data_IF_310589205280
#
_entry.id   IF_310589205280
#
_cell.length_a   1.000
_cell.length_b   1.000
_cell.length_c   1.000
_cell.angle_alpha   90.00
_cell.angle_beta   90.00
_cell.angle_gamma   90.00
#
_symmetry.space_group_name_H-M   'P 1'
#
loop_
_entity.id
_entity.type
_entity.pdbx_description
1 polymer ?
#
# COMPACT_ATOMS: atom_id res chain seq x y z
N UNK A 1 11.31 4.33 -17.14
CA UNK A 1 12.19 3.34 -17.22
C UNK A 1 13.33 3.72 -17.56
N UNK A 2 14.48 4.56 -17.34
CA UNK A 2 15.80 4.79 -17.25
C UNK A 2 15.94 6.24 -16.13
N UNK A 3 16.55 6.13 -15.68
CA UNK A 3 17.42 7.32 -14.69
C UNK A 3 18.15 6.55 -13.64
N UNK A 4 18.76 6.34 -13.54
CA UNK A 4 20.02 6.21 -13.05
C UNK A 4 20.07 7.06 -11.62
N UNK A 5 19.46 6.98 -10.79
CA UNK A 5 19.38 7.58 -9.37
C UNK A 5 20.38 7.08 -8.67
N UNK A 6 21.51 6.14 -8.35
CA UNK A 6 22.61 6.23 -7.37
C UNK A 6 22.30 6.92 -6.68
N UNK A 7 20.94 6.76 -5.63
CA UNK A 7 21.31 7.32 -4.36
C UNK A 7 22.26 6.19 -2.96
N UNK A 8 23.10 6.24 -3.30
CA UNK A 8 24.69 5.25 -2.50
C UNK A 8 24.62 5.97 -1.65
N UNK A 9 23.77 6.73 -0.30
CA UNK A 9 23.91 7.53 0.69
C UNK A 9 24.46 6.62 1.39
N UNK A 10 25.15 5.80 1.56
CA UNK A 10 26.13 5.36 2.67
C UNK A 10 27.31 6.19 3.62
N UNK A 11 26.68 6.60 4.64
CA UNK A 11 26.94 7.56 5.84
C UNK A 11 26.37 7.62 6.95
N UNK A 12 27.71 7.05 7.46
CA UNK A 12 27.17 7.20 9.17
C UNK A 12 26.35 6.23 10.00
N UNK A 13 26.72 5.29 10.17
CA UNK A 13 26.63 4.26 11.10
C UNK A 13 27.00 4.76 12.73
N UNK A 14 25.48 5.66 13.72
CA UNK A 14 26.50 6.63 14.56
C UNK A 14 25.08 7.12 15.52
N UNK A 15 24.05 6.07 16.26
CA UNK A 15 23.61 5.97 17.50
C UNK A 15 22.19 6.39 17.13
N UNK A 16 21.78 5.67 17.83
CA UNK A 16 19.91 5.52 18.10
C UNK A 16 18.68 4.98 16.99
N UNK A 17 18.62 3.35 16.81
CA UNK A 17 16.99 2.89 16.11
C UNK A 17 16.60 3.92 15.58
N UNK A 18 16.91 3.96 14.38
CA UNK A 18 16.30 4.87 13.13
C UNK A 18 15.82 3.75 12.72
N UNK A 19 14.12 3.44 12.49
CA UNK A 19 13.26 2.37 11.90
C UNK A 19 14.01 2.67 10.33
N UNK A 20 13.83 1.26 9.59
CA UNK A 20 14.38 1.07 8.35
C UNK A 20 12.98 1.87 7.69
N UNK A 21 13.15 2.74 6.49
CA UNK A 21 12.26 3.13 5.71
C UNK A 21 11.97 1.74 4.60
N UNK A 22 10.16 1.95 4.57
CA UNK A 22 9.71 0.91 3.76
C UNK A 22 9.57 0.93 2.67
N UNK A 23 9.10 2.15 2.39
CA UNK A 23 8.29 3.01 1.50
C UNK A 23 8.70 3.97 0.24
N UNK A 24 9.56 4.60 0.61
CA UNK A 24 10.45 5.67 0.49
C UNK A 24 10.48 5.79 -1.47
N UNK A 25 10.55 4.27 -1.74
CA UNK A 25 10.62 4.82 -3.36
C UNK A 25 9.29 4.71 -3.67
N UNK A 26 8.37 3.61 -3.58
CA UNK A 26 7.12 3.61 -3.58
C UNK A 26 5.99 5.08 -3.74
N UNK A 27 6.36 5.79 -2.03
CA UNK A 27 5.42 7.04 -1.72
C UNK A 27 6.00 8.26 -2.77
N UNK A 28 7.29 8.15 -3.43
CA UNK A 28 8.11 9.04 -4.32
C UNK A 28 6.78 8.79 -5.54
N UNK A 29 6.66 8.04 -6.33
CA UNK A 29 6.23 7.53 -7.33
C UNK A 29 4.23 7.98 -7.00
N UNK A 30 4.25 7.97 -5.83
CA UNK A 30 2.98 7.71 -5.92
C UNK A 30 2.34 9.21 -5.35
N UNK A 31 3.28 10.20 -4.93
CA UNK A 31 3.37 11.88 -4.55
C UNK A 31 3.63 12.54 -5.98
N UNK A 32 4.12 12.04 -7.07
CA UNK A 32 4.15 12.46 -8.54
C UNK A 32 2.86 12.27 -9.04
N UNK A 33 2.26 10.88 -8.66
CA UNK A 33 0.80 10.22 -10.06
C UNK A 33 -0.24 11.31 -8.83
N UNK A 34 0.00 12.05 -8.01
CA UNK A 34 -0.90 12.81 -7.16
C UNK A 34 -0.73 14.38 -7.73
N UNK A 35 0.45 14.66 -8.35
CA UNK A 35 0.80 15.90 -8.77
C UNK A 35 1.59 16.79 -8.36
N UNK A 36 2.15 15.77 -7.30
CA UNK A 36 3.80 16.65 -6.77
C UNK A 36 4.99 16.25 -7.59
N UNK A 37 6.22 16.79 -7.13
CA UNK A 37 7.14 17.09 -8.35
C UNK A 37 7.45 15.41 -8.61
N UNK A 38 8.76 15.40 -9.32
CA UNK A 38 8.92 14.08 -9.80
C UNK A 38 10.40 13.80 -8.94
N UNK A 39 10.60 14.83 -8.20
CA UNK A 39 11.98 14.73 -7.50
C UNK A 39 11.34 15.41 -6.11
N UNK A 40 10.61 14.71 -5.70
CA UNK A 40 9.70 15.67 -4.26
C UNK A 40 10.80 15.64 -3.14
N UNK A 41 10.99 16.64 -1.93
CA UNK A 41 11.65 16.73 -0.84
C UNK A 41 11.65 15.26 -0.01
N UNK A 42 12.75 14.97 -0.25
CA UNK A 42 13.16 13.48 1.20
C UNK A 42 12.65 13.71 2.11
N UNK A 43 12.09 14.82 3.20
CA UNK A 43 11.84 14.80 4.40
C UNK A 43 10.02 14.81 4.06
N UNK A 44 9.53 15.20 3.34
CA UNK A 44 8.75 15.09 2.41
C UNK A 44 7.56 13.98 2.52
N UNK A 45 9.04 12.63 1.57
CA UNK A 45 8.61 11.40 1.70
C UNK A 45 8.63 10.71 3.12
N UNK A 46 9.48 10.95 3.76
CA UNK A 46 9.71 10.78 5.19
C UNK A 46 8.76 10.68 6.34
N UNK A 47 8.05 11.81 6.39
CA UNK A 47 6.90 12.46 6.63
C UNK A 47 5.77 11.71 6.38
N UNK A 48 5.19 11.63 5.32
CA UNK A 48 4.40 10.94 4.26
C UNK A 48 4.29 9.18 4.70
N UNK A 49 5.59 8.80 4.53
CA UNK A 49 6.04 6.84 5.29
C UNK A 49 5.59 7.28 6.87
N UNK A 50 5.84 8.05 7.41
CA UNK A 50 5.42 7.78 9.16
C UNK A 50 4.25 8.01 9.33
N UNK A 51 3.28 9.02 8.42
CA UNK A 51 1.81 9.02 8.53
C UNK A 51 1.40 8.31 7.76
N UNK A 52 1.60 7.34 6.87
CA UNK A 52 0.80 6.02 6.22
C UNK A 52 1.15 4.73 7.18
N UNK A 53 2.69 4.34 7.61
CA UNK A 53 2.81 3.87 9.07
C UNK A 53 1.54 3.58 10.10
N UNK A 54 1.24 4.89 10.83
CA UNK A 54 0.93 5.65 11.62
C UNK A 54 -1.35 5.31 11.23
N UNK A 55 -1.48 5.60 9.92
CA UNK A 55 -2.54 5.04 9.72
C UNK A 55 -2.88 3.81 9.12
N UNK A 56 -2.37 3.24 8.73
CA UNK A 56 -2.15 1.32 8.70
C UNK A 56 -2.86 0.89 10.02
N UNK A 57 -1.60 1.42 10.84
CA UNK A 57 -1.81 0.68 12.38
C UNK A 57 -2.93 1.07 13.36
N UNK A 58 -3.59 2.24 13.02
CA UNK A 58 -4.59 2.57 13.94
C UNK A 58 -5.93 2.09 13.13
N UNK A 59 -5.87 2.18 11.71
CA UNK A 59 -7.24 1.49 11.01
C UNK A 59 -7.00 -0.01 11.46
N UNK A 60 -5.58 -0.83 11.79
CA UNK A 60 -5.91 -2.33 11.52
C UNK A 60 -6.41 -2.12 12.96
N UNK A 61 -5.73 -1.40 14.67
CA UNK A 61 -6.63 -1.58 15.73
C UNK A 61 -7.97 -1.36 15.62
N UNK A 62 -8.28 -0.26 15.08
CA UNK A 62 -10.28 -0.17 14.80
C UNK A 62 -10.73 -1.63 14.10
N UNK A 63 -10.25 -1.99 13.11
CA UNK A 63 -10.79 -2.78 12.37
C UNK A 63 -10.55 -4.49 13.35
N UNK A 64 -9.66 -4.80 14.96
CA UNK A 64 -9.61 -5.91 15.41
C UNK A 64 -10.22 -5.24 16.45
N UNK A 65 -10.85 -3.89 16.59
CA UNK A 65 -11.88 -3.79 17.51
C UNK A 65 -13.61 -4.42 17.26
N UNK A 66 -13.42 -3.82 15.92
CA UNK A 66 -15.11 -4.16 15.46
C UNK A 66 -15.46 -5.80 14.81
N UNK A 67 -13.86 -6.45 14.93
CA UNK A 67 -14.20 -7.36 14.24
C UNK A 67 -14.25 -9.01 15.35
N UNK A 68 -13.53 -9.99 14.47
CA UNK A 68 -13.64 -11.25 15.43
C UNK A 68 -11.95 -10.78 15.95
N UNK A 69 -12.00 -11.58 17.20
CA UNK A 69 -10.72 -11.11 18.09
C UNK A 69 -9.66 -11.96 17.67
N UNK A 70 -8.25 -11.67 16.85
CA UNK A 70 -6.81 -12.29 16.92
C UNK A 70 -6.55 -12.31 15.09
N UNK A 71 -8.12 -11.63 14.28
CA UNK A 71 -8.06 -11.61 12.96
C UNK A 71 -8.73 -10.72 12.39
N UNK A 72 -7.93 -9.88 11.60
CA UNK A 72 -8.84 -9.15 10.37
C UNK A 72 -9.02 -9.49 9.25
N UNK A 73 -10.15 -9.36 8.92
CA UNK A 73 -10.79 -9.62 7.78
C UNK A 73 -11.06 -8.71 6.72
N UNK A 74 -11.18 -8.66 5.06
CA UNK A 74 -11.60 -7.52 3.99
C UNK A 74 -12.96 -6.83 4.62
N UNK A 75 -13.75 -7.71 4.78
CA UNK A 75 -14.88 -6.65 5.46
C UNK A 75 -15.23 -6.11 7.12
N UNK A 76 -13.89 -6.49 7.36
CA UNK A 76 -13.81 -5.14 8.50
C UNK A 76 -13.52 -4.31 7.80
N UNK A 77 -12.50 -3.82 7.49
CA UNK A 77 -11.63 -2.48 6.43
C UNK A 77 -12.79 -1.97 5.84
N UNK A 78 -13.58 -2.65 5.05
CA UNK A 78 -14.45 -2.76 4.29
C UNK A 78 -15.74 -1.46 5.05
N UNK A 79 -16.02 -2.46 6.51
CA UNK A 79 -16.97 -1.75 7.39
C UNK A 79 -16.42 -0.60 8.19
N UNK A 80 -15.51 0.01 7.86
CA UNK A 80 -14.61 1.18 8.64
C UNK A 80 -15.03 2.18 7.62
N UNK A 81 -14.52 2.28 6.45
CA UNK A 81 -14.72 2.83 5.54
C UNK A 81 -16.01 3.30 4.84
N UNK A 82 -16.90 2.09 5.41
CA UNK A 82 -18.52 2.88 4.12
C UNK A 82 -19.41 3.90 4.63
N UNK A 83 -18.87 4.88 5.59
CA UNK A 83 -19.13 5.91 5.22
C UNK A 83 -18.45 7.25 4.46
N UNK A 84 -17.11 6.74 4.02
CA UNK A 84 -17.21 7.65 2.55
C UNK A 84 -16.93 6.62 1.26
N UNK A 85 -18.29 7.40 0.39
CA UNK A 85 -18.88 6.89 -0.74
C UNK A 85 -18.09 6.12 -1.93
N UNK A 86 -16.64 7.16 -1.60
CA UNK A 86 -15.94 7.81 -3.21
C UNK A 86 -14.87 6.34 -2.28
N UNK A 87 -14.55 5.96 -1.33
CA UNK A 87 -13.52 5.11 -1.33
C UNK A 87 -13.83 3.50 -1.05
N UNK A 88 -15.57 3.74 -0.77
CA UNK A 88 -15.94 2.26 -0.36
C UNK A 88 -16.62 2.21 -2.11
N UNK A 89 -17.27 2.79 -3.20
CA UNK A 89 -17.48 2.35 -4.09
C UNK A 89 -15.88 1.56 -4.45
N UNK A 90 -15.00 2.45 -4.38
CA UNK A 90 -13.38 2.44 -5.33
C UNK A 90 -12.40 0.93 -4.83
N UNK A 91 -13.21 0.60 -3.99
CA UNK A 91 -12.46 -0.80 -2.81
C UNK A 91 -13.48 -1.88 -3.42
N UNK A 92 -14.91 -1.78 -3.79
CA UNK A 92 -15.60 -2.49 -4.04
C UNK A 92 -15.44 -2.74 -5.12
N UNK A 93 -14.51 -2.05 -6.78
CA UNK A 93 -14.17 -2.32 -8.05
C UNK A 93 -13.22 -2.93 -7.80
N UNK A 94 -12.32 -2.57 -7.37
CA UNK A 94 -10.44 -3.41 -6.67
C UNK A 94 -10.82 -4.76 -6.92
N UNK A 95 -11.92 -4.96 -5.54
CA UNK A 95 -12.39 -6.99 -5.08
C UNK A 95 -12.79 -7.30 -6.11
N UNK A 96 -13.71 -6.67 -7.07
CA UNK A 96 -14.26 -7.30 -8.43
C UNK A 96 -13.31 -7.69 -9.12
N UNK A 97 -12.77 -6.55 -9.93
CA UNK A 97 -11.64 -6.71 -10.91
C UNK A 97 -10.52 -7.96 -10.38
N UNK A 98 -9.62 -7.67 -8.96
CA UNK A 98 -9.03 -9.04 -8.36
C UNK A 98 -9.91 -9.90 -8.81
N UNK A 99 -11.05 -10.15 -8.29
CA UNK A 99 -11.53 -11.86 -8.43
C UNK A 99 -11.82 -12.03 -9.90
N UNK A 100 -12.34 -10.96 -10.74
CA UNK A 100 -12.09 -11.42 -12.12
C UNK A 100 -10.41 -11.77 -13.04
N UNK A 101 -9.47 -11.49 -12.31
CA UNK A 101 -8.40 -11.45 -12.67
C UNK A 101 -7.78 -13.15 -12.20
N UNK A 102 -8.00 -13.07 -11.14
CA UNK A 102 -7.91 -14.61 -10.15
C UNK A 102 -8.46 -15.60 -11.00
N UNK A 103 -9.69 -15.36 -11.95
CA UNK A 103 -10.66 -16.67 -12.81
C UNK A 103 -10.18 -16.36 -14.23
N UNK A 104 -9.17 -15.26 -14.40
CA UNK A 104 -8.68 -15.46 -15.92
C UNK A 104 -7.49 -16.18 -15.96
N UNK A 105 -7.28 -15.96 -14.62
CA UNK A 105 -5.16 -16.87 -14.36
C UNK A 105 -5.79 -18.27 -14.49
N UNK A 106 -6.39 -18.35 -13.84
CA UNK A 106 -7.03 -20.35 -13.49
C UNK A 106 -7.53 -20.41 -14.44
N UNK A 107 -8.27 -20.15 -15.72
CA UNK A 107 -8.98 -20.74 -16.65
C UNK A 107 -7.50 -20.80 -17.77
N UNK A 108 -6.65 -19.45 -17.61
CA UNK A 108 -5.55 -20.05 -18.59
C UNK A 108 -4.77 -20.92 -18.28
N UNK A 109 -4.30 -21.36 -16.88
CA UNK A 109 -3.50 -22.26 -16.39
C UNK A 109 -4.17 -23.82 -16.79
N UNK A 110 -5.25 -23.81 -16.34
CA UNK A 110 -6.23 -25.37 -16.76
C UNK A 110 -6.05 -25.47 -18.22
N UNK A 111 -6.17 -24.60 -19.32
CA UNK A 111 -5.92 -24.80 -20.15
C UNK A 111 -4.47 -25.30 -21.07
N UNK A 112 -3.80 -24.90 -20.50
CA UNK A 112 -2.03 -24.84 -20.52
C UNK A 112 -1.47 -26.43 -19.99
N UNK A 113 -2.36 -27.34 -18.88
CA UNK A 113 -1.53 -28.62 -18.53
C UNK A 113 -2.78 -29.38 -19.16
N UNK A 114 -4.22 -29.39 -20.27
CA UNK A 114 -4.77 -30.44 -20.77
C UNK A 114 -4.04 -30.49 -22.41
N UNK A 115 -2.99 -30.18 -22.66
CA UNK A 115 -2.56 -30.11 -24.19
C UNK A 115 -1.31 -31.50 -23.91
#
# INVERSE_FOLDING_TARGET
FEEDAEDAGGGLDGGQGRRKRLFSKELRCMMYGFGDDQNPYTESVDILEDLVIEFITEMTHKAMSIGRQGRVQVEDIVFLIRKDPRKFARVKDLLTMNEELKRARKAFDEANYGS
#
